data_IF_732088466400
#
_entry.id   IF_732088466400
#
_cell.length_a   1.000
_cell.length_b   1.000
_cell.length_c   1.000
_cell.angle_alpha   90.00
_cell.angle_beta   90.00
_cell.angle_gamma   90.00
#
_symmetry.space_group_name_H-M   'P 1'
#
loop_
_entity.id
_entity.type
_entity.pdbx_description
1 polymer ?
#
# COMPACT_ATOMS: atom_id res chain seq x y z
N UNK A 1 -10.14 5.04 -4.38
CA UNK A 1 -9.50 5.93 -4.63
C UNK A 1 -7.96 5.32 -4.21
N UNK A 2 -7.00 5.32 -5.42
CA UNK A 2 -5.96 4.80 -5.49
C UNK A 2 -4.90 5.09 -4.23
N UNK A 3 -3.86 4.17 -3.84
CA UNK A 3 -3.57 4.43 -2.18
C UNK A 3 -1.71 3.95 -2.93
N UNK A 4 -0.90 4.54 -2.63
CA UNK A 4 0.95 3.86 -2.49
C UNK A 4 1.29 2.97 -1.17
N UNK A 5 1.38 1.74 -0.49
CA UNK A 5 1.46 1.39 0.24
C UNK A 5 2.97 0.57 0.22
N UNK A 6 3.84 1.26 1.11
CA UNK A 6 5.47 0.71 1.08
C UNK A 6 5.40 -0.17 2.38
N UNK A 7 5.45 -1.04 2.05
CA UNK A 7 5.84 -2.34 2.86
C UNK A 7 7.39 -2.94 2.59
N UNK A 8 8.02 -3.35 4.04
CA UNK A 8 9.21 -4.26 3.74
C UNK A 8 9.16 -5.35 2.72
N UNK A 9 10.29 -5.78 2.52
CA UNK A 9 10.06 -6.34 0.80
C UNK A 9 10.03 -8.11 1.36
N UNK A 10 10.36 -8.48 2.48
CA UNK A 10 10.06 -9.72 3.34
C UNK A 10 8.41 -9.69 4.00
N UNK A 11 7.75 -8.70 3.68
CA UNK A 11 6.36 -8.73 3.94
C UNK A 11 5.82 -9.68 2.54
N UNK A 12 4.72 -10.75 3.55
CA UNK A 12 4.02 -11.34 3.10
C UNK A 12 2.68 -10.97 2.28
N UNK A 13 2.82 -10.39 0.71
CA UNK A 13 1.77 -9.68 0.17
C UNK A 13 0.76 -10.13 0.54
N UNK A 14 0.07 -11.90 0.48
CA UNK A 14 -0.81 -11.89 -0.07
C UNK A 14 -1.47 -12.02 1.51
N UNK A 15 -1.01 -12.41 2.59
CA UNK A 15 -1.45 -12.09 4.02
C UNK A 15 -1.68 -10.37 4.08
N UNK A 16 -0.71 -9.60 4.18
CA UNK A 16 -0.95 -8.19 3.72
C UNK A 16 -2.24 -8.02 2.83
N UNK A 17 -2.58 -8.70 1.65
CA UNK A 17 -4.08 -7.99 0.71
C UNK A 17 -5.13 -8.85 1.69
N UNK A 18 -5.21 -10.00 2.14
CA UNK A 18 -6.31 -10.66 2.73
C UNK A 18 -6.69 -9.32 4.06
N UNK A 19 -5.42 -8.74 5.06
CA UNK A 19 -5.90 -8.33 6.25
C UNK A 19 -6.44 -6.35 5.57
N UNK A 20 -5.77 -6.35 4.45
CA UNK A 20 -5.90 -4.55 3.77
C UNK A 20 -7.52 -4.91 3.32
N UNK A 21 -7.98 -6.15 2.77
CA UNK A 21 -9.63 -6.71 2.58
C UNK A 21 -10.24 -6.43 3.24
N UNK A 22 -10.11 -6.69 4.74
CA UNK A 22 -10.74 -6.61 6.13
C UNK A 22 -11.31 -5.14 5.97
N UNK A 23 -10.42 -4.53 5.70
CA UNK A 23 -10.82 -2.47 6.15
C UNK A 23 -10.98 -2.29 4.82
N UNK A 24 -11.64 -3.10 3.91
CA UNK A 24 -11.92 -2.11 2.33
C UNK A 24 -10.79 -1.75 1.33
N UNK A 25 -9.95 -2.82 1.44
CA UNK A 25 -8.95 -1.90 0.37
C UNK A 25 -8.10 -3.57 -0.30
N UNK A 26 -8.16 -3.68 -1.55
CA UNK A 26 -7.85 -4.25 -2.44
C UNK A 26 -6.53 -3.33 -3.28
N UNK A 27 -5.66 -4.73 -2.85
CA UNK A 27 -4.49 -4.63 -3.26
C UNK A 27 -4.82 -4.60 -5.23
N UNK A 28 -3.92 -3.88 -5.59
CA UNK A 28 -3.83 -3.85 -7.03
C UNK A 28 -2.49 -5.13 -7.58
N UNK A 29 -2.98 -5.68 -8.86
CA UNK A 29 -2.30 -6.67 -9.13
C UNK A 29 -0.61 -5.91 -10.01
N UNK A 30 -0.24 -5.29 -9.29
CA UNK A 30 0.42 -4.19 -9.94
C UNK A 30 2.16 -5.44 -9.70
N UNK A 31 2.81 -4.98 -10.52
CA UNK A 31 4.26 -5.43 -9.76
C UNK A 31 4.89 -4.61 -8.71
N UNK A 32 5.48 -4.86 -7.47
CA UNK A 32 6.00 -4.31 -6.37
C UNK A 32 7.16 -3.54 -6.97
N UNK A 33 7.05 -1.80 -7.14
CA UNK A 33 8.01 -1.06 -7.15
C UNK A 33 9.33 -1.45 -6.23
N UNK A 34 10.58 -1.90 -5.87
CA UNK A 34 10.99 -2.04 -5.30
C UNK A 34 11.78 -0.44 -5.16
N UNK A 35 11.82 0.15 -3.38
CA UNK A 35 12.05 1.32 -3.18
C UNK A 35 13.45 1.41 -2.71
N UNK A 36 14.10 0.39 -2.11
CA UNK A 36 15.39 0.13 -1.83
C UNK A 36 15.93 -1.50 -1.81
N UNK A 37 16.88 -2.00 -1.11
CA UNK A 37 16.88 -3.44 -0.65
C UNK A 37 15.81 -3.95 -0.05
N UNK A 38 15.50 -2.98 1.00
CA UNK A 38 14.43 -3.56 2.27
C UNK A 38 13.30 -3.64 1.87
N UNK A 39 12.76 -2.76 0.89
CA UNK A 39 11.37 -2.04 0.33
C UNK A 39 10.68 -1.99 -0.50
N UNK A 40 9.60 -2.24 -0.51
CA UNK A 40 8.59 -2.58 -2.02
C UNK A 40 7.16 -1.89 -2.09
N UNK A 41 7.03 -1.12 -3.10
CA UNK A 41 5.59 -0.39 -2.83
C UNK A 41 4.76 -1.05 -3.66
N UNK A 42 3.02 -1.46 -2.99
CA UNK A 42 2.61 -2.00 -3.98
C UNK A 42 1.42 -0.96 -3.92
N UNK A 43 0.16 -0.89 -4.95
CA UNK A 43 -0.50 -0.39 -5.12
C UNK A 43 -1.47 -0.69 -4.36
N UNK A 44 -2.97 -0.10 -3.95
CA UNK A 44 -4.17 -0.49 -3.49
C UNK A 44 -4.89 0.27 -3.73
N UNK A 45 -6.62 0.30 -3.76
CA UNK A 45 -7.65 0.98 -4.21
C UNK A 45 -8.46 0.55 -2.46
N UNK A 46 -8.93 1.93 -2.53
CA UNK A 46 -9.41 1.96 -0.92
C UNK A 46 -10.08 3.42 -0.54
N UNK A 47 -11.09 3.38 0.58
CA UNK A 47 -11.39 4.54 0.50
C UNK A 47 -10.53 5.70 1.24
N UNK A 48 -10.80 7.13 1.26
CA UNK A 48 -10.45 8.41 1.96
C UNK A 48 -9.66 7.95 3.08
N UNK A 49 -10.08 7.16 4.12
CA UNK A 49 -9.68 7.38 5.09
C UNK A 49 -8.74 5.72 5.16
N UNK A 50 -8.19 5.47 4.61
CA UNK A 50 -6.95 3.89 4.12
C UNK A 50 -6.07 4.61 5.54
N UNK A 51 -5.37 5.73 5.11
CA UNK A 51 -4.13 5.56 5.98
C UNK A 51 -4.17 6.18 7.79
N UNK A 52 -5.70 5.91 7.99
CA UNK A 52 -6.45 6.04 9.20
C UNK A 52 -6.49 4.40 9.52
N UNK A 53 -7.25 3.95 8.69
CA UNK A 53 -7.41 2.44 8.92
C UNK A 53 -5.57 1.65 9.36
N UNK A 54 -5.23 1.71 8.30
CA UNK A 54 -3.84 0.79 8.21
C UNK A 54 -3.24 1.35 9.51
N UNK A 55 -3.16 2.55 9.82
CA UNK A 55 -2.58 3.23 11.13
C UNK A 55 -3.26 2.20 12.57
N UNK A 56 -4.29 2.12 12.34
CA UNK A 56 -5.03 1.55 13.39
C UNK A 56 -4.79 -0.10 13.38
N UNK A 57 -4.55 -0.53 12.60
CA UNK A 57 -3.53 -1.74 12.38
C UNK A 57 -2.62 -2.27 12.57
N UNK A 58 -1.67 -0.98 13.34
CA UNK A 58 -0.43 -1.44 13.83
C UNK A 58 0.50 -2.03 12.70
N UNK A 59 0.51 -2.13 12.09
CA UNK A 59 1.12 -2.69 10.37
C UNK A 59 2.13 -1.82 9.89
N UNK A 60 3.23 -1.97 10.15
CA UNK A 60 5.18 -0.89 9.34
C UNK A 60 4.57 -0.86 7.94
N UNK A 61 3.82 -0.25 7.60
CA UNK A 61 3.25 -0.10 6.17
C UNK A 61 2.71 1.26 6.29
N UNK A 62 3.86 2.06 5.36
CA UNK A 62 3.19 3.58 4.85
C UNK A 62 2.03 3.42 3.49
N UNK A 63 1.27 4.22 4.01
CA UNK A 63 0.23 4.67 3.11
C UNK A 63 0.14 6.15 2.89
N UNK A 64 0.15 6.10 1.17
CA UNK A 64 0.65 7.17 0.57
C UNK A 64 -0.52 7.33 0.07
N UNK A 65 -1.70 9.27 -0.29
CA UNK A 65 -2.46 8.61 -1.20
C UNK A 65 -1.65 9.02 -2.79
N UNK A 66 -2.27 8.31 -3.61
CA UNK A 66 -1.45 8.31 -4.78
C UNK A 66 -2.84 8.87 -5.41
N UNK A 67 -1.92 10.77 -5.24
CA UNK A 67 -1.87 11.68 -5.85
C UNK A 67 -1.24 10.65 -7.45
N UNK A 68 -1.42 11.19 -8.68
CA UNK A 68 -0.96 11.28 -9.63
C UNK A 68 0.54 12.01 -9.74
N UNK A 69 1.30 10.80 -9.27
CA UNK A 69 2.84 11.20 -9.94
C UNK A 69 3.03 12.20 -10.77
N UNK A 70 2.84 13.17 -10.81
CA UNK A 70 3.01 13.98 -11.63
C UNK A 70 4.74 13.97 -12.03
N UNK A 71 5.10 13.15 -12.44
CA UNK A 71 6.68 13.01 -12.95
C UNK A 71 6.76 14.45 -13.85
N UNK A 72 6.77 15.21 -13.73
CA UNK A 72 7.40 16.60 -14.61
C UNK A 72 8.13 16.35 -15.11
N UNK A 73 8.00 15.49 -16.56
CA UNK A 73 8.74 15.44 -17.70
C UNK A 73 8.62 17.00 -18.45
#
# INVERSE_FOLDING_TARGET
>A
MKWLLTVPADTDLGGLAARLSTVGVTLLDVAPVPLGDDEVVVQGEGPADLAARVADLGLPVRVNPGSEFDLGF
#
